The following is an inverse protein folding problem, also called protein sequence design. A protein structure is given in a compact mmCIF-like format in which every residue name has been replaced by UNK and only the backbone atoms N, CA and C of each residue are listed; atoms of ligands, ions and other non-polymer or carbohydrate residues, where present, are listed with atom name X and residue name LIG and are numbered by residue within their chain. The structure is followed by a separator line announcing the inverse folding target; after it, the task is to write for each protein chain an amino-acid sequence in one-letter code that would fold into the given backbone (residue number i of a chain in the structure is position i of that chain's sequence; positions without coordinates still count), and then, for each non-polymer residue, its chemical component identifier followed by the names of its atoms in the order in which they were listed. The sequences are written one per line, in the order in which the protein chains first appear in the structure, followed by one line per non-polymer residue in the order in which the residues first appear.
data_IF_315509052298
#
_entry.id   IF_315509052298
#
_cell.length_a   1.000
_cell.length_b   1.000
_cell.length_c   1.000
_cell.angle_alpha   90.00
_cell.angle_beta   90.00
_cell.angle_gamma   90.00
#
_symmetry.space_group_name_H-M   'P 1'
#
loop_
_entity.id
_entity.type
_entity.pdbx_description
1 polymer ?
#
# COMPACT_ATOMS: atom_id res chain seq x y z
N UNK A 1 -10.54 -11.47 -25.18
CA UNK A 1 -11.67 -11.36 -25.15
C UNK A 1 -12.02 -12.80 -24.43
N UNK A 2 -12.97 -12.30 -23.01
CA UNK A 2 -13.71 -12.58 -22.19
C UNK A 2 -15.01 -13.28 -22.03
N UNK A 3 -15.34 -14.57 -21.33
CA UNK A 3 -17.01 -15.05 -21.24
C UNK A 3 -17.36 -14.33 -20.11
N UNK A 4 -18.41 -13.61 -20.42
CA UNK A 4 -18.77 -13.04 -19.36
C UNK A 4 -20.15 -13.99 -18.69
N UNK A 5 -20.92 -14.61 -19.20
CA UNK A 5 -21.45 -15.98 -18.84
C UNK A 5 -22.72 -16.65 -20.01
N UNK A 6 -23.50 -16.81 -19.75
CA UNK A 6 -24.03 -17.88 -20.48
C UNK A 6 -26.00 -17.85 -20.13
N UNK A 7 -26.89 -17.66 -20.89
CA UNK A 7 -28.22 -16.70 -21.17
C UNK A 7 -28.78 -18.16 -21.58
N UNK A 8 -29.87 -18.36 -21.08
CA UNK A 8 -31.04 -19.80 -21.40
C UNK A 8 -31.63 -19.28 -22.83
N UNK A 9 -31.67 -17.96 -23.19
CA UNK A 9 -32.21 -17.61 -25.04
C UNK A 9 -31.97 -17.26 -25.83
N UNK A 10 -32.14 -17.14 -26.68
CA UNK A 10 -31.60 -15.97 -27.79
C UNK A 10 -31.95 -14.91 -27.25
N UNK A 11 -33.21 -14.35 -27.30
CA UNK A 11 -34.04 -13.08 -26.96
C UNK A 11 -33.44 -12.72 -25.99
N UNK A 12 -33.02 -13.18 -24.56
CA UNK A 12 -32.25 -12.64 -23.41
C UNK A 12 -30.61 -12.40 -23.45
N UNK A 13 -30.46 -13.16 -24.67
CA UNK A 13 -28.57 -12.85 -25.00
C UNK A 13 -28.95 -11.21 -26.39
N UNK A 14 -30.30 -11.44 -26.60
CA UNK A 14 -30.23 -9.81 -27.61
C UNK A 14 -30.53 -8.69 -26.48
N UNK A 15 -31.24 -9.20 -26.22
CA UNK A 15 -31.43 -7.89 -24.97
C UNK A 15 -30.44 -7.42 -24.30
N UNK A 16 -29.68 -8.20 -23.50
CA UNK A 16 -28.89 -7.92 -22.87
C UNK A 16 -27.30 -7.26 -23.52
N UNK A 17 -27.14 -8.05 -25.04
CA UNK A 17 -26.31 -7.13 -25.65
C UNK A 17 -26.10 -6.04 -26.31
N UNK A 18 -27.86 -5.89 -26.14
CA UNK A 18 -28.09 -4.37 -26.90
C UNK A 18 -28.16 -3.41 -26.12
N UNK A 19 -28.09 -3.52 -24.90
CA UNK A 19 -27.48 -2.79 -23.80
C UNK A 19 -26.15 -2.21 -23.39
N UNK A 20 -25.10 -3.86 -23.62
CA UNK A 20 -23.92 -4.02 -23.60
C UNK A 20 -23.76 -2.64 -24.98
N UNK A 21 -24.19 -2.90 -25.67
CA UNK A 21 -23.59 -1.80 -27.45
C UNK A 21 -24.23 -0.95 -27.09
N UNK A 22 -25.47 -0.14 -26.27
CA UNK A 22 -25.63 0.64 -26.00
C UNK A 22 -24.89 1.73 -25.02
N UNK A 23 -24.36 0.76 -23.75
CA UNK A 23 -23.27 1.40 -23.29
C UNK A 23 -21.82 1.55 -23.53
N UNK A 24 -21.55 0.76 -24.86
CA UNK A 24 -20.44 0.54 -25.86
C UNK A 24 -19.33 0.38 -25.33
N UNK A 25 -19.78 -1.23 -24.76
CA UNK A 25 -19.08 -2.25 -24.43
C UNK A 25 -19.07 -3.37 -25.87
N UNK A 26 -17.72 -3.74 -26.33
CA UNK A 26 -17.85 -3.84 -27.48
C UNK A 26 -18.08 -5.52 -26.66
N UNK A 27 -19.28 -6.49 -26.74
CA UNK A 27 -19.70 -7.51 -26.89
C UNK A 27 -20.02 -8.47 -27.71
N UNK A 28 -20.08 -9.58 -27.74
CA UNK A 28 -20.92 -10.85 -28.87
C UNK A 28 -21.56 -11.69 -28.06
N UNK A 29 -22.45 -12.57 -28.66
CA UNK A 29 -23.23 -13.58 -28.75
C UNK A 29 -23.57 -14.73 -29.58
N UNK A 30 -23.16 -15.89 -28.86
CA UNK A 30 -22.79 -17.17 -30.11
C UNK A 30 -23.71 -18.01 -28.94
N UNK A 31 -24.63 -19.13 -30.33
CA UNK A 31 -24.89 -20.54 -29.63
C UNK A 31 -24.01 -21.32 -28.99
N UNK A 32 -24.64 -22.11 -27.60
CA UNK A 32 -23.91 -22.98 -27.13
C UNK A 32 -23.90 -24.41 -28.02
N UNK A 33 -22.67 -24.75 -28.87
CA UNK A 33 -22.95 -25.88 -29.13
C UNK A 33 -22.13 -26.94 -28.76
N UNK A 34 -23.18 -27.69 -28.16
CA UNK A 34 -22.35 -29.13 -27.41
C UNK A 34 -21.65 -30.20 -28.32
N UNK A 35 -21.39 -29.69 -29.25
CA UNK A 35 -20.80 -31.09 -30.28
C UNK A 35 -19.45 -31.04 -30.43
N UNK A 36 -18.41 -30.18 -29.58
CA UNK A 36 -17.20 -29.86 -29.05
C UNK A 36 -16.57 -30.75 -28.02
N UNK A 37 -17.21 -31.64 -27.49
CA UNK A 37 -17.33 -32.53 -25.73
C UNK A 37 -17.35 -34.30 -26.85
N UNK A 38 -17.19 -34.17 -27.92
CA UNK A 38 -16.51 -35.77 -28.52
C UNK A 38 -15.73 -35.43 -29.23
N UNK A 39 -14.68 -35.59 -28.42
CA UNK A 39 -12.74 -35.84 -29.14
C UNK A 39 -11.39 -35.50 -28.10
N UNK A 40 -11.70 -35.93 -26.80
CA UNK A 40 -10.51 -36.02 -26.14
C UNK A 40 -10.23 -37.40 -25.57
N UNK A 41 -9.91 -37.92 -27.13
CA UNK A 41 -9.20 -39.15 -26.84
C UNK A 41 -8.38 -39.86 -28.22
N UNK A 42 -7.33 -38.77 -28.86
CA UNK A 42 -6.09 -38.77 -29.50
C UNK A 42 -5.26 -38.15 -29.56
N UNK A 43 -4.15 -38.72 -28.52
CA UNK A 43 -2.43 -38.90 -29.28
C UNK A 43 -2.24 -37.35 -29.75
N UNK A 44 -0.88 -37.27 -29.78
CA UNK A 44 0.28 -36.38 -29.74
C UNK A 44 0.41 -36.54 -31.18
N UNK A 45 0.55 -34.90 -31.68
CA UNK A 45 1.57 -35.00 -32.35
C UNK A 45 2.19 -33.26 -32.41
N UNK A 46 3.32 -33.09 -32.90
CA UNK A 46 3.85 -31.63 -33.08
C UNK A 46 3.98 -31.36 -34.43
N UNK A 47 3.66 -29.99 -34.64
CA UNK A 47 3.90 -29.27 -35.88
C UNK A 47 3.09 -28.21 -36.79
N UNK A 48 3.39 -27.09 -36.97
CA UNK A 48 2.85 -26.32 -38.19
C UNK A 48 1.84 -25.58 -38.22
N UNK A 49 2.35 -24.82 -37.82
CA UNK A 49 1.77 -23.40 -39.00
C UNK A 49 0.53 -22.68 -39.06
N UNK A 50 -0.20 -21.72 -38.57
CA UNK A 50 -0.73 -20.84 -39.61
C UNK A 50 -2.14 -21.46 -39.56
N UNK A 51 -3.39 -21.24 -39.34
CA UNK A 51 -4.45 -20.68 -39.62
C UNK A 51 -5.33 -19.62 -39.22
N UNK A 52 -4.75 -18.22 -39.05
CA UNK A 52 -5.29 -16.98 -39.14
C UNK A 52 -6.54 -16.80 -40.44
N UNK A 53 -8.01 -17.80 -40.45
CA UNK A 53 -8.37 -17.49 -41.14
C UNK A 53 -9.77 -17.01 -40.94
N UNK A 54 -10.18 -15.81 -40.62
CA UNK A 54 -11.72 -15.30 -40.34
C UNK A 54 -12.88 -15.57 -39.43
N UNK A 55 -12.85 -15.32 -38.71
CA UNK A 55 -14.12 -14.91 -37.96
C UNK A 55 -14.60 -13.16 -38.29
N UNK A 56 -15.50 -13.69 -39.29
CA UNK A 56 -16.09 -12.81 -40.02
C UNK A 56 -17.44 -12.71 -39.05
N UNK A 57 -18.54 -11.96 -38.43
CA UNK A 57 -19.33 -12.53 -38.22
C UNK A 57 -20.50 -12.91 -39.32
N UNK A 58 -21.09 -14.04 -39.47
CA UNK A 58 -22.22 -14.21 -40.06
C UNK A 58 -23.07 -13.35 -40.30
N UNK A 59 -23.38 -12.38 -41.40
CA UNK A 59 -24.42 -11.68 -41.53
C UNK A 59 -25.79 -12.25 -40.93
N UNK A 60 -26.70 -11.15 -39.73
CA UNK A 60 -27.64 -11.46 -39.35
C UNK A 60 -28.68 -11.26 -41.06
N UNK A 61 -28.43 -12.45 -41.65
CA UNK A 61 -29.71 -12.77 -42.39
C UNK A 61 -30.62 -13.27 -42.01
N UNK A 62 -31.92 -13.30 -41.72
CA UNK A 62 -33.49 -13.84 -41.55
C UNK A 62 -32.96 -15.24 -41.71
N UNK A 63 -33.00 -16.23 -41.01
CA UNK A 63 -33.68 -17.63 -40.23
C UNK A 63 -34.17 -17.92 -38.60
N UNK A 64 -35.39 -17.56 -39.17
CA UNK A 64 -36.24 -18.74 -37.71
C UNK A 64 -35.96 -19.88 -37.69
N UNK A 65 -36.57 -20.63 -36.62
CA UNK A 65 -37.29 -20.12 -35.54
C UNK A 65 -36.40 -20.13 -34.60
N UNK A 66 -37.05 -19.49 -33.26
CA UNK A 66 -36.28 -19.88 -31.67
C UNK A 66 -35.22 -20.96 -31.99
N UNK A 67 -33.92 -20.90 -31.62
CA UNK A 67 -33.06 -21.49 -30.98
C UNK A 67 -33.00 -21.62 -29.94
N UNK A 68 -33.92 -22.47 -28.90
CA UNK A 68 -33.87 -22.67 -27.48
C UNK A 68 -33.22 -22.92 -25.96
N UNK A 69 -31.60 -23.09 -27.16
CA UNK A 69 -30.16 -23.76 -26.65
C UNK A 69 -29.79 -21.99 -25.91
N UNK A 70 -29.12 -22.88 -24.71
CA UNK A 70 -28.03 -21.63 -24.51
C UNK A 70 -27.51 -20.83 -25.14
N UNK A 71 -27.03 -19.21 -25.14
CA UNK A 71 -26.34 -18.39 -25.46
C UNK A 71 -24.55 -18.11 -24.75
N UNK A 72 -23.94 -17.83 -25.02
CA UNK A 72 -22.08 -17.78 -24.26
C UNK A 72 -22.70 -16.14 -24.86
N UNK A 73 -22.10 -14.89 -23.78
CA UNK A 73 -21.44 -13.53 -23.84
C UNK A 73 -20.80 -13.46 -23.63
N UNK A 74 -19.82 -13.12 -24.85
CA UNK A 74 -18.13 -12.60 -24.45
C UNK A 74 -17.86 -10.82 -24.65
N UNK A 75 -16.88 -10.23 -24.11
CA UNK A 75 -16.46 -9.03 -24.00
C UNK A 75 -15.32 -9.25 -24.72
N UNK A 76 -15.08 -8.01 -25.41
CA UNK A 76 -13.04 -8.13 -26.24
C UNK A 76 -12.06 -7.89 -25.63
N UNK A 77 -12.47 -6.46 -24.36
CA UNK A 77 -12.09 -5.59 -23.90
C UNK A 77 -11.80 -5.56 -22.99
N UNK A 78 -10.41 -5.86 -21.74
CA UNK A 78 -10.17 -6.46 -20.14
C UNK A 78 -10.84 -5.32 -19.38
N UNK A 79 -10.87 -4.19 -19.77
CA UNK A 79 -11.41 -2.76 -19.05
C UNK A 79 -12.86 -2.98 -19.05
N UNK A 80 -13.55 -3.71 -19.69
CA UNK A 80 -15.34 -3.06 -19.67
C UNK A 80 -15.53 -4.83 -18.69
N UNK A 81 -14.73 -5.97 -18.71
CA UNK A 81 -15.58 -7.05 -18.21
C UNK A 81 -16.29 -7.09 -16.79
N UNK A 82 -15.45 -6.25 -15.68
CA UNK A 82 -16.57 -5.72 -14.70
C UNK A 82 -17.60 -5.16 -15.04
N UNK A 83 -17.91 -3.97 -15.50
CA UNK A 83 -19.09 -3.41 -16.08
C UNK A 83 -20.09 -4.43 -16.28
N UNK A 84 -19.44 -4.98 -17.55
CA UNK A 84 -20.38 -6.03 -18.39
C UNK A 84 -21.11 -7.25 -17.12
N UNK A 85 -19.89 -7.93 -16.12
CA UNK A 85 -20.25 -8.57 -15.13
C UNK A 85 -21.31 -8.09 -14.32
N UNK A 86 -21.41 -6.78 -13.95
CA UNK A 86 -22.66 -5.93 -12.90
C UNK A 86 -23.73 -6.35 -13.86
N UNK A 87 -23.44 -5.49 -15.07
CA UNK A 87 -24.85 -5.80 -16.12
C UNK A 87 -25.36 -7.16 -16.16
N UNK A 88 -25.03 -8.18 -16.62
CA UNK A 88 -25.17 -9.41 -16.48
C UNK A 88 -25.44 -9.82 -14.96
N UNK A 89 -25.36 -9.79 -14.18
CA UNK A 89 -25.75 -9.78 -13.04
C UNK A 89 -26.95 -9.11 -12.73
N UNK A 90 -27.25 -7.88 -13.04
CA UNK A 90 -28.39 -7.43 -12.82
C UNK A 90 -29.34 -7.54 -13.98
N UNK A 91 -29.13 -7.99 -15.01
CA UNK A 91 -29.79 -8.68 -15.97
C UNK A 91 -30.65 -9.84 -15.51
N UNK A 92 -30.15 -11.39 -14.98
CA UNK A 92 -29.91 -12.20 -14.09
C UNK A 92 -31.11 -11.98 -13.29
N UNK A 93 -31.23 -10.68 -12.45
CA UNK A 93 -32.38 -10.49 -11.30
C UNK A 93 -33.50 -9.63 -11.75
N UNK A 94 -33.49 -9.04 -13.20
CA UNK A 94 -34.62 -8.31 -13.77
C UNK A 94 -34.60 -8.21 -15.16
N UNK A 95 -34.68 -8.89 -15.44
CA UNK A 95 -34.24 -8.70 -17.41
C UNK A 95 -35.66 -8.18 -18.02
N UNK A 96 -36.64 -7.91 -17.62
CA UNK A 96 -37.48 -7.21 -17.98
C UNK A 96 -37.72 -6.06 -17.79
N UNK A 97 -36.22 -5.53 -17.48
CA UNK A 97 -36.35 -3.98 -17.02
C UNK A 97 -35.87 -2.94 -18.14
N UNK A 98 -37.00 -1.86 -18.32
CA UNK A 98 -36.99 -0.99 -19.37
C UNK A 98 -35.55 -0.83 -19.58
N UNK A 99 -34.30 -0.75 -18.76
CA UNK A 99 -33.23 -0.26 -19.01
C UNK A 99 -32.72 -1.21 -19.99
N UNK A 100 -32.95 -2.61 -20.63
CA UNK A 100 -32.23 -3.60 -21.38
C UNK A 100 -33.95 -3.76 -22.68
N UNK A 101 -34.54 -2.84 -22.88
CA UNK A 101 -35.50 -2.79 -23.99
C UNK A 101 -35.11 -1.33 -25.27
N UNK A 102 -33.43 -2.21 -25.16
CA UNK A 102 -32.50 -1.46 -26.89
C UNK A 102 -33.06 -1.98 -27.80
N UNK A 103 -33.48 -1.63 -28.73
CA UNK A 103 -33.61 -2.10 -30.31
C UNK A 103 -32.35 -2.16 -31.13
N UNK A 104 -31.78 -3.19 -31.13
CA UNK A 104 -30.49 -3.28 -31.85
C UNK A 104 -30.21 -2.97 -33.31
N UNK A 105 -31.43 -2.83 -33.70
CA UNK A 105 -31.79 -2.03 -35.41
C UNK A 105 -31.22 -0.67 -34.67
N UNK A 106 -31.58 0.43 -33.94
CA UNK A 106 -31.32 1.40 -33.23
C UNK A 106 -29.73 2.12 -33.21
N UNK A 107 -28.68 1.02 -33.14
CA UNK A 107 -27.53 0.93 -32.63
C UNK A 107 -26.73 1.21 -34.16
N UNK A 108 -25.29 2.12 -33.98
CA UNK A 108 -25.29 2.84 -35.22
C UNK A 108 -24.02 1.05 -35.43
N UNK A 109 -24.65 0.96 -36.85
CA UNK A 109 -23.91 -0.10 -37.48
C UNK A 109 -22.53 0.04 -37.30
N UNK A 110 -21.96 -1.51 -36.95
CA UNK A 110 -20.10 -2.04 -36.75
C UNK A 110 -19.40 -1.65 -37.81
N UNK A 111 -19.70 -0.85 -38.64
CA UNK A 111 -19.40 -0.87 -40.10
C UNK A 111 -18.26 1.02 -39.86
N UNK A 112 -18.19 1.32 -39.08
CA UNK A 112 -16.98 2.31 -38.87
C UNK A 112 -16.43 2.31 -37.65
N UNK A 113 -15.33 1.93 -37.91
CA UNK A 113 -14.35 1.61 -36.69
C UNK A 113 -13.92 3.49 -36.28
N UNK A 114 -13.51 4.45 -36.98
CA UNK A 114 -13.16 5.76 -36.39
C UNK A 114 -14.40 6.35 -35.17
N UNK A 115 -15.79 6.10 -35.74
CA UNK A 115 -16.91 6.11 -34.32
C UNK A 115 -16.53 5.49 -33.09
N UNK A 116 -16.43 4.64 -33.10
CA UNK A 116 -15.78 3.72 -31.60
C UNK A 116 -14.76 4.70 -31.40
N UNK A 117 -13.64 4.37 -32.10
CA UNK A 117 -12.60 5.37 -31.32
C UNK A 117 -12.68 6.90 -30.88
N UNK A 118 -13.90 6.97 -31.69
CA UNK A 118 -13.67 9.03 -31.33
C UNK A 118 -14.35 8.16 -29.93
N UNK A 119 -15.84 7.76 -29.63
CA UNK A 119 -16.21 7.84 -28.36
C UNK A 119 -15.23 6.99 -27.28
N UNK A 120 -14.25 6.40 -27.19
CA UNK A 120 -13.33 5.84 -26.31
C UNK A 120 -12.18 7.03 -26.04
N UNK A 121 -11.92 8.33 -27.17
CA UNK A 121 -11.25 9.10 -26.92
C UNK A 121 -12.04 10.33 -26.26
N UNK A 122 -13.31 10.35 -26.55
CA UNK A 122 -14.06 11.67 -25.66
C UNK A 122 -14.32 10.92 -24.51
N UNK A 123 -14.65 9.33 -24.34
CA UNK A 123 -14.97 8.75 -22.65
C UNK A 123 -13.62 8.92 -21.92
N UNK A 124 -12.27 8.73 -22.53
CA UNK A 124 -11.15 9.08 -21.64
C UNK A 124 -10.77 11.17 -21.32
N UNK A 125 -11.30 11.53 -22.42
CA UNK A 125 -10.95 12.76 -22.44
C UNK A 125 -12.10 13.44 -21.30
N UNK A 126 -13.40 12.99 -21.28
CA UNK A 126 -13.92 13.15 -20.23
C UNK A 126 -14.26 12.92 -18.69
N UNK A 127 -13.49 11.66 -18.26
CA UNK A 127 -12.83 11.08 -17.29
C UNK A 127 -11.53 11.64 -17.07
N UNK A 128 -10.36 12.50 -17.73
CA UNK A 128 -9.17 13.40 -17.52
C UNK A 128 -10.02 14.45 -17.06
N UNK A 129 -10.95 15.17 -17.83
CA UNK A 129 -11.65 16.63 -17.71
C UNK A 129 -12.47 16.79 -16.05
N UNK A 130 -13.04 15.57 -15.73
CA UNK A 130 -13.27 15.50 -14.39
C UNK A 130 -12.18 15.36 -13.24
N UNK A 131 -11.44 14.32 -13.34
CA UNK A 131 -10.36 14.11 -12.77
C UNK A 131 -9.86 15.75 -12.82
N UNK A 132 -9.11 16.63 -13.76
CA UNK A 132 -8.67 17.68 -13.98
C UNK A 132 -9.67 19.02 -13.07
N UNK A 133 -11.04 18.57 -13.15
CA UNK A 133 -11.53 19.79 -12.74
C UNK A 133 -12.00 19.36 -11.60
N UNK A 134 -11.91 18.26 -11.01
CA UNK A 134 -11.77 17.86 -9.38
C UNK A 134 -10.61 18.59 -8.74
N UNK A 135 -9.17 18.65 -9.62
CA UNK A 135 -7.95 19.10 -9.34
C UNK A 135 -8.16 20.26 -9.22
N UNK A 136 -8.35 21.20 -10.33
CA UNK A 136 -8.79 22.56 -10.65
C UNK A 136 -9.42 22.86 -9.20
N UNK A 137 -10.66 22.36 -9.14
CA UNK A 137 -11.58 22.66 -7.81
C UNK A 137 -10.72 23.29 -6.39
N UNK A 138 -10.20 21.76 -6.11
CA UNK A 138 -9.33 21.42 -5.20
C UNK A 138 -8.49 22.47 -5.16
N UNK A 139 -7.59 23.42 -6.34
CA UNK A 139 -6.72 24.31 -6.62
C UNK A 139 -7.45 25.56 -6.83
N UNK A 140 -9.09 25.90 -6.70
CA UNK A 140 -9.34 27.13 -6.98
C UNK A 140 -9.85 27.71 -5.15
N UNK A 141 -9.93 26.56 -4.47
CA UNK A 141 -10.35 27.15 -3.18
C UNK A 141 -8.55 27.78 -2.49
N UNK A 142 -7.96 27.39 -2.82
CA UNK A 142 -6.69 28.28 -2.64
C UNK A 142 -6.23 29.58 -3.29
N UNK A 143 -6.63 30.01 -3.86
CA UNK A 143 -6.77 30.85 -4.99
C UNK A 143 -8.25 32.08 -4.73
N UNK A 144 -8.96 31.46 -4.16
CA UNK A 144 -10.12 32.58 -3.67
C UNK A 144 -9.86 33.40 -2.44
N UNK A 145 -8.68 32.99 -1.65
CA UNK A 145 -8.08 33.51 -0.30
C UNK A 145 -7.72 34.67 -0.85
N UNK A 146 -7.70 36.27 -0.59
CA UNK A 146 -7.23 37.86 -0.67
C UNK A 146 -6.61 37.56 0.96
N UNK A 147 -6.12 37.10 1.53
CA UNK A 147 -5.50 36.57 3.06
C UNK A 147 -4.10 37.52 2.65
N UNK A 148 -4.12 38.93 4.01
CA UNK A 148 -2.65 39.43 3.97
C UNK A 148 -1.50 38.30 4.02
N UNK A 149 -0.48 38.40 3.69
CA UNK A 149 0.71 37.94 3.44
C UNK A 149 1.81 37.94 4.37
N UNK A 150 0.65 37.82 5.94
CA UNK A 150 1.32 37.66 6.83
C UNK A 150 1.06 36.08 7.51
N UNK A 151 0.28 35.71 7.00
CA UNK A 151 -0.67 34.46 7.68
C UNK A 151 -0.14 32.86 6.85
N UNK A 152 0.38 33.42 5.88
CA UNK A 152 0.82 31.74 5.29
C UNK A 152 1.89 31.15 5.66
N UNK A 153 2.31 31.56 6.91
CA UNK A 153 3.70 31.28 6.84
C UNK A 153 3.36 30.19 8.94
N UNK A 154 2.20 29.66 8.76
CA UNK A 154 2.08 28.61 9.55
C UNK A 154 2.45 27.11 9.12
N UNK A 155 4.06 26.98 8.93
CA UNK A 155 4.43 26.22 8.51
C UNK A 155 4.44 25.18 9.91
N UNK A 156 3.50 24.04 10.07
CA UNK A 156 3.14 23.39 10.84
C UNK A 156 4.68 22.85 11.15
N UNK A 157 5.21 23.20 12.26
CA UNK A 157 6.79 22.73 12.81
C UNK A 157 6.43 20.95 13.25
N UNK A 158 7.76 20.77 12.90
CA UNK A 158 8.22 19.23 12.86
C UNK A 158 9.08 19.22 14.29
N UNK A 159 9.31 19.50 15.22
CA UNK A 159 9.95 19.77 16.53
C UNK A 159 10.38 18.45 16.77
N UNK A 160 10.05 17.08 16.98
CA UNK A 160 9.85 16.07 17.53
C UNK A 160 10.65 15.28 16.71
N UNK A 161 10.58 15.40 15.07
CA UNK A 161 11.34 14.44 13.94
C UNK A 161 12.73 15.11 14.03
N UNK A 162 12.99 16.85 13.98
CA UNK A 162 14.04 17.66 14.24
C UNK A 162 14.82 16.97 15.41
N UNK A 163 13.94 16.80 16.37
CA UNK A 163 14.80 16.59 17.97
C UNK A 163 15.02 15.17 18.01
N UNK A 164 14.86 14.11 17.20
CA UNK A 164 15.27 12.94 17.11
C UNK A 164 16.55 12.60 16.16
N UNK A 165 16.68 13.55 15.25
CA UNK A 165 17.51 13.36 14.30
C UNK A 165 18.50 13.99 15.15
N UNK A 166 18.36 15.12 15.56
CA UNK A 166 20.03 15.95 16.41
C UNK A 166 20.22 14.78 17.62
N UNK A 167 19.48 14.26 18.16
CA UNK A 167 19.76 12.78 19.15
C UNK A 167 20.49 12.02 18.83
N UNK A 168 19.84 11.75 17.55
CA UNK A 168 20.57 10.54 16.84
C UNK A 168 21.90 10.50 16.40
N UNK A 169 22.06 11.88 15.70
CA UNK A 169 23.32 12.31 15.47
C UNK A 169 24.30 12.71 16.27
N UNK A 170 24.08 13.34 17.67
CA UNK A 170 24.70 13.95 18.89
C UNK A 170 24.95 12.28 19.40
N UNK A 171 24.05 11.46 19.60
CA UNK A 171 24.21 10.07 20.11
C UNK A 171 25.22 9.21 19.28
N UNK A 172 25.15 9.15 18.34
CA UNK A 172 26.17 8.42 17.69
C UNK A 172 27.76 8.62 17.22
N UNK A 173 27.59 9.96 16.92
CA UNK A 173 29.00 11.08 17.01
C UNK A 173 29.93 10.88 18.74
N UNK A 174 28.82 10.49 19.70
CA UNK A 174 29.66 10.58 20.97
C UNK A 174 29.70 9.13 21.59
N UNK A 175 29.20 8.13 20.38
CA UNK A 175 29.44 6.34 20.70
C UNK A 175 30.21 5.90 19.96
N UNK A 176 31.25 7.03 18.56
CA UNK A 176 31.64 6.63 18.05
C UNK A 176 31.03 5.55 17.05
N UNK A 177 29.55 5.45 16.67
CA UNK A 177 29.16 4.48 16.16
C UNK A 177 29.05 3.50 16.65
N UNK A 178 28.48 3.26 17.53
CA UNK A 178 28.48 2.35 18.71
C UNK A 178 29.63 1.09 18.76
N UNK A 179 30.72 1.64 18.10
CA UNK A 179 31.98 1.19 18.99
C UNK A 179 32.91 2.26 19.19
N UNK A 180 32.66 1.94 20.94
CA UNK A 180 33.32 3.23 21.39
C UNK A 180 34.51 2.68 22.07
N UNK A 181 36.05 3.68 21.94
CA UNK A 181 36.90 2.69 22.18
C UNK A 181 37.41 2.83 23.59
N UNK A 182 38.35 1.58 23.56
CA UNK A 182 38.82 1.66 25.60
C UNK A 182 40.23 2.13 24.93
N UNK A 183 40.56 3.34 26.63
CA UNK A 183 41.40 3.66 26.57
C UNK A 183 42.79 2.78 27.30
N UNK A 184 43.97 2.96 27.49
CA UNK A 184 44.87 2.30 27.46
C UNK A 184 45.16 2.36 28.96
N UNK A 185 44.43 2.31 29.98
CA UNK A 185 44.41 2.46 31.18
C UNK A 185 43.55 1.30 32.11
N UNK A 186 42.84 0.78 30.80
CA UNK A 186 41.57 0.07 31.52
C UNK A 186 40.50 0.73 31.82
N UNK A 187 40.35 1.88 32.07
CA UNK A 187 38.99 2.71 32.91
C UNK A 187 37.86 2.97 32.16
N UNK A 188 36.96 2.58 32.06
CA UNK A 188 35.86 3.04 31.00
C UNK A 188 35.86 4.67 30.88
N UNK A 189 36.04 4.63 29.12
CA UNK A 189 35.31 6.03 28.84
C UNK A 189 34.45 6.48 28.99
N UNK A 190 34.29 7.69 28.10
CA UNK A 190 32.96 8.35 28.31
C UNK A 190 31.75 7.62 26.85
N UNK A 191 32.37 7.34 25.91
CA UNK A 191 31.44 6.55 24.77
C UNK A 191 31.40 5.37 25.12
N UNK A 192 31.88 4.27 25.93
CA UNK A 192 31.68 3.28 26.67
C UNK A 192 30.32 3.32 27.56
N UNK A 193 30.67 4.58 28.55
CA UNK A 193 29.68 4.95 29.63
C UNK A 193 28.14 5.21 28.86
N UNK A 194 28.25 5.91 27.58
CA UNK A 194 26.93 6.63 27.28
C UNK A 194 26.55 5.16 26.29
N UNK A 195 27.10 4.59 25.35
CA UNK A 195 26.61 3.49 24.88
C UNK A 195 26.34 2.39 25.42
N UNK A 196 26.76 2.15 26.65
CA UNK A 196 26.10 1.10 27.94
C UNK A 196 25.48 1.15 28.56
N UNK A 197 25.04 2.77 28.96
CA UNK A 197 23.90 3.05 29.64
C UNK A 197 22.48 3.25 28.40
N UNK A 198 22.69 3.59 26.90
CA UNK A 198 21.83 3.72 25.98
C UNK A 198 21.70 2.23 25.22
N UNK A 199 22.11 1.39 25.72
CA UNK A 199 22.29 -0.02 24.64
C UNK A 199 20.66 -0.92 25.22
N UNK A 200 20.56 -1.35 24.60
CA UNK A 200 19.43 -2.68 24.96
C UNK A 200 19.51 -3.32 26.20
N UNK A 201 20.93 -3.82 26.68
CA UNK A 201 20.98 -4.24 27.22
C UNK A 201 22.93 -3.66 27.97
N UNK A 202 22.90 -3.92 29.10
CA UNK A 202 24.12 -4.04 29.64
C UNK A 202 25.29 -5.30 29.41
N UNK A 203 26.30 -5.42 28.46
CA UNK A 203 27.14 -6.69 28.29
C UNK A 203 27.54 -7.38 28.86
N UNK A 204 28.19 -6.23 30.32
CA UNK A 204 28.71 -6.89 31.36
C UNK A 204 27.74 -7.95 32.14
N UNK A 205 26.69 -7.13 32.46
CA UNK A 205 25.27 -8.24 33.50
C UNK A 205 24.68 -8.54 32.27
N UNK A 206 24.52 -9.12 30.84
CA UNK A 206 24.50 -9.53 30.20
C UNK A 206 24.97 -10.92 29.59
N UNK A 207 26.63 -11.26 30.13
CA UNK A 207 27.22 -12.04 30.48
C UNK A 207 27.16 -12.34 31.79
N UNK A 208 27.06 -11.83 32.78
CA UNK A 208 27.08 -12.07 33.85
C UNK A 208 25.71 -13.05 34.69
N UNK A 209 24.65 -12.59 33.99
CA UNK A 209 23.31 -13.08 34.11
C UNK A 209 22.93 -14.46 32.69
N UNK A 210 23.94 -14.96 32.23
CA UNK A 210 23.76 -16.24 31.23
C UNK A 210 23.26 -15.86 30.32
N UNK A 211 23.48 -14.60 29.33
CA UNK A 211 23.21 -14.18 28.36
C UNK A 211 21.61 -13.96 28.20
N UNK A 212 21.11 -13.52 29.52
CA UNK A 212 19.97 -12.86 29.66
C UNK A 212 19.54 -11.36 29.60
N UNK A 213 18.86 -11.15 27.68
CA UNK A 213 18.65 -10.54 27.20
C UNK A 213 18.03 -8.73 27.70
N UNK A 214 16.88 -9.40 28.74
CA UNK A 214 16.55 -8.85 29.34
C UNK A 214 16.94 -8.17 30.94
N UNK A 215 18.15 -8.63 31.19
CA UNK A 215 18.63 -8.39 32.67
C UNK A 215 19.15 -7.10 33.04
N UNK A 216 19.07 -5.81 32.29
CA UNK A 216 18.95 -4.16 32.87
C UNK A 216 17.54 -4.36 32.90
N UNK A 217 16.63 -4.44 31.71
CA UNK A 217 15.48 -4.29 32.07
C UNK A 217 14.69 -4.94 33.58
N UNK A 218 15.29 -5.71 33.72
CA UNK A 218 14.63 -6.45 34.89
C UNK A 218 15.10 -5.81 36.10
N UNK A 219 16.28 -4.93 36.16
CA UNK A 219 16.88 -4.36 36.94
C UNK A 219 15.90 -2.57 37.15
N UNK A 220 15.16 -2.50 36.13
CA UNK A 220 14.21 -1.18 36.04
C UNK A 220 14.48 -0.34 35.35
N UNK A 221 15.63 -0.57 34.27
CA UNK A 221 15.95 -0.25 33.00
C UNK A 221 15.69 0.22 32.11
N UNK A 222 14.34 0.85 32.16
CA UNK A 222 13.16 0.36 31.02
C UNK A 222 13.06 1.48 29.82
N UNK A 223 13.47 2.07 29.85
CA UNK A 223 14.11 3.36 28.79
C UNK A 223 14.72 2.83 27.76
N UNK A 224 15.70 1.53 28.20
CA UNK A 224 16.04 0.48 27.10
C UNK A 224 15.84 0.06 25.68
N UNK A 225 13.68 0.06 26.39
CA UNK A 225 13.56 0.10 24.68
C UNK A 225 13.23 0.63 23.79
N UNK A 226 13.27 2.20 24.11
CA UNK A 226 13.37 3.20 22.91
C UNK A 226 15.13 3.66 23.40
N UNK A 227 16.00 3.65 23.65
CA UNK A 227 17.27 4.38 23.51
C UNK A 227 17.67 3.82 22.85
N UNK A 228 17.92 2.40 22.10
CA UNK A 228 18.55 2.13 21.11
C UNK A 228 18.85 3.00 19.81
N UNK A 229 17.22 3.39 19.47
CA UNK A 229 16.98 4.10 18.47
C UNK A 229 17.79 5.46 17.94
N UNK A 230 18.50 5.57 18.91
CA UNK A 230 19.65 6.59 18.93
C UNK A 230 20.80 6.41 18.72
N UNK A 231 21.39 5.34 18.90
CA UNK A 231 22.74 4.40 18.30
C UNK A 231 22.46 4.17 16.88
N UNK A 232 23.76 4.36 16.44
CA UNK A 232 23.94 3.72 15.01
C UNK A 232 25.29 2.88 14.73
N UNK A 233 25.57 2.01 13.52
CA UNK A 233 27.02 1.60 13.87
C UNK A 233 27.63 2.16 12.47
N UNK A 234 27.13 2.90 11.61
CA UNK A 234 27.95 4.03 10.69
C UNK A 234 27.38 5.19 10.54
N UNK A 235 27.62 5.81 9.41
CA UNK A 235 27.37 7.31 9.16
C UNK A 235 26.46 6.74 7.77
N UNK A 236 26.39 5.89 6.50
CA UNK A 236 25.40 5.38 5.80
C UNK A 236 23.64 4.45 6.63
N UNK A 237 24.38 4.23 7.81
CA UNK A 237 23.19 3.49 8.60
C UNK A 237 22.40 4.62 9.13
N UNK A 238 22.69 5.64 9.74
CA UNK A 238 22.42 6.90 10.30
C UNK A 238 21.66 7.56 9.64
N UNK A 239 22.38 8.55 8.50
CA UNK A 239 21.18 9.00 7.62
C UNK A 239 20.67 8.59 6.69
N UNK A 240 20.72 7.01 6.11
CA UNK A 240 19.60 6.25 5.59
C UNK A 240 17.65 6.64 6.88
N UNK A 241 18.62 6.14 7.97
CA UNK A 241 17.47 6.23 8.65
C UNK A 241 16.79 8.06 8.96
N UNK A 242 17.65 8.83 9.37
CA UNK A 242 17.16 10.17 9.26
C UNK A 242 16.76 10.42 8.04
N UNK A 243 16.98 9.98 7.17
CA UNK A 243 16.17 10.19 5.86
C UNK A 243 14.79 10.26 5.53
N UNK A 244 14.62 8.87 6.34
CA UNK A 244 12.98 8.15 6.14
C UNK A 244 12.47 8.63 7.41
N UNK A 245 13.10 8.65 8.76
CA UNK A 245 12.51 9.35 9.77
C UNK A 245 11.79 10.94 9.19
N UNK A 246 12.78 11.73 8.62
CA UNK A 246 12.45 13.06 7.98
C UNK A 246 11.00 12.96 7.27
N UNK A 247 11.03 11.83 5.88
CA UNK A 247 10.18 11.94 4.97
C UNK A 247 8.73 11.82 5.83
N UNK A 248 9.14 10.67 6.41
CA UNK A 248 7.56 9.81 6.62
C UNK A 248 7.03 10.68 8.09
N UNK A 249 8.28 10.98 9.28
CA UNK A 249 7.62 11.56 10.31
C UNK A 249 7.27 12.90 10.22
N UNK A 250 7.88 13.37 9.52
CA UNK A 250 7.39 15.29 9.12
C UNK A 250 6.28 15.08 8.50
N UNK A 251 5.78 14.34 7.33
CA UNK A 251 4.42 13.82 6.89
C UNK A 251 3.14 13.36 8.72
N UNK A 252 3.63 12.82 9.33
CA UNK A 252 2.87 12.28 10.38
C UNK A 252 2.66 13.35 10.81
N UNK A 253 3.88 14.15 11.61
CA UNK A 253 4.20 14.89 12.65
C UNK A 253 2.99 16.74 12.13
N UNK A 254 3.37 16.65 10.95
CA UNK A 254 1.97 17.92 10.36
C UNK A 254 0.61 17.90 10.45
N UNK A 255 0.44 16.40 9.91
CA UNK A 255 -0.86 15.89 9.76
C UNK A 255 -1.74 15.58 11.56
N UNK A 256 -1.30 14.92 12.27
CA UNK A 256 -1.46 14.44 13.37
C UNK A 256 -1.04 15.34 14.42
N UNK A 257 0.30 16.13 14.56
CA UNK A 257 0.74 16.56 15.55
C UNK A 257 2.14 15.87 16.23
N UNK A 258 2.76 16.95 17.25
CA UNK A 258 4.13 16.65 17.89
C UNK A 258 3.64 15.39 18.48
N UNK A 259 2.20 15.43 19.36
CA UNK A 259 2.28 14.53 20.91
C UNK A 259 1.97 13.46 19.70
N UNK A 260 0.88 13.19 18.73
CA UNK A 260 1.21 12.06 18.47
C UNK A 260 1.70 11.53 17.79
N UNK A 261 2.60 12.28 17.23
CA UNK A 261 3.84 11.62 16.44
C UNK A 261 4.89 11.04 17.35
N UNK A 262 5.36 11.88 18.55
CA UNK A 262 5.99 11.01 19.64
C UNK A 262 5.17 10.05 20.33
N UNK A 263 3.92 9.75 20.32
CA UNK A 263 3.64 8.54 20.89
C UNK A 263 3.60 7.28 19.70
N UNK A 264 3.73 7.43 18.34
CA UNK A 264 3.14 6.82 17.40
C UNK A 264 5.19 6.12 17.15
N UNK A 265 5.80 7.12 17.16
CA UNK A 265 7.30 6.83 16.63
C UNK A 265 7.79 6.34 18.06
N UNK A 266 7.28 5.91 19.40
CA UNK A 266 7.74 4.93 20.36
C UNK A 266 7.25 3.77 20.03
N UNK A 267 5.45 3.86 20.37
CA UNK A 267 5.06 2.43 20.22
C UNK A 267 5.94 1.61 19.40
N UNK A 268 6.22 2.03 18.17
CA UNK A 268 6.73 1.35 16.60
C UNK A 268 7.81 0.97 17.35
N UNK A 269 8.88 1.80 18.05
CA UNK A 269 10.11 1.38 18.49
C UNK A 269 9.82 -0.26 19.34
N UNK A 270 8.87 0.56 20.52
CA UNK A 270 8.22 -0.65 21.28
C UNK A 270 8.55 -1.93 20.67
N UNK A 271 7.39 -1.88 19.72
CA UNK A 271 6.96 -3.21 18.95
C UNK A 271 8.27 -3.63 18.54
N UNK A 272 9.11 -3.10 17.33
CA UNK A 272 10.44 -3.46 17.02
C UNK A 272 11.04 -4.51 17.96
N UNK A 273 11.58 -3.52 18.85
CA UNK A 273 12.65 -4.15 20.23
C UNK A 273 11.56 -5.35 20.77
N UNK A 274 10.60 -5.20 21.03
CA UNK A 274 9.89 -6.52 21.92
C UNK A 274 10.10 -7.90 21.12
N UNK A 275 9.64 -7.47 19.75
CA UNK A 275 10.26 -8.59 18.36
C UNK A 275 11.30 -8.98 18.16
N UNK A 276 11.87 -7.99 18.31
CA UNK A 276 13.46 -8.65 17.77
C UNK A 276 14.34 -9.41 19.08
N UNK A 277 13.79 -8.90 20.35
CA UNK A 277 14.66 -9.50 21.48
C UNK A 277 13.12 -10.89 21.88
N UNK A 278 12.36 -10.81 21.52
CA UNK A 278 11.26 -11.87 21.99
C UNK A 278 11.89 -12.96 20.84
N UNK A 279 12.19 -13.22 19.52
CA UNK A 279 12.76 -13.86 18.40
C UNK A 279 13.29 -14.90 19.25
N UNK A 280 13.07 -16.51 19.01
CA UNK A 280 14.24 -17.31 19.38
C UNK A 280 15.45 -17.29 18.53
N UNK A 281 16.45 -17.18 19.02
CA UNK A 281 18.05 -17.66 18.55
C UNK A 281 18.18 -19.18 18.43
N UNK A 282 16.94 -20.28 17.68
CA UNK A 282 17.29 -21.67 17.89
C UNK A 282 17.49 -21.86 16.13
N UNK A 283 17.69 -23.01 15.77
CA UNK A 283 18.24 -23.39 14.47
C UNK A 283 17.26 -23.85 13.36
N UNK A 284 16.10 -23.79 14.42
CA UNK A 284 14.50 -24.07 13.05
C UNK A 284 14.15 -22.34 12.76
N UNK A 285 14.75 -21.52 13.48
CA UNK A 285 14.61 -19.93 12.86
C UNK A 285 15.64 -19.53 11.92
N UNK A 286 15.67 -19.40 10.79
CA UNK A 286 16.46 -18.52 9.85
C UNK A 286 17.51 -17.37 10.84
N UNK A 287 18.69 -17.64 10.44
CA UNK A 287 19.68 -16.80 11.00
C UNK A 287 19.34 -15.25 11.09
N UNK A 288 18.90 -15.11 9.98
CA UNK A 288 18.51 -13.61 9.76
C UNK A 288 17.69 -13.10 10.54
N UNK A 289 16.87 -13.59 11.04
CA UNK A 289 15.72 -13.72 11.56
C UNK A 289 15.67 -14.22 13.22
N UNK A 290 17.13 -14.46 13.76
CA UNK A 290 17.61 -14.37 15.11
C UNK A 290 17.09 -13.67 15.71
N UNK A 291 16.47 -13.42 17.32
CA UNK A 291 16.50 -13.00 18.07
C UNK A 291 18.06 -12.36 18.79
N UNK A 292 18.14 -10.53 19.10
CA UNK A 292 19.64 -10.60 19.83
C UNK A 292 19.17 -9.38 20.52
N UNK A 293 19.78 -8.58 21.69
CA UNK A 293 19.61 -7.96 22.04
C UNK A 293 20.29 -6.81 22.10
N UNK A 294 21.64 -7.19 20.98
CA UNK A 294 22.30 -6.19 20.38
C UNK A 294 22.26 -5.00 19.60
N UNK A 295 21.33 -4.25 19.39
CA UNK A 295 20.68 -3.85 18.50
C UNK A 295 20.70 -2.16 18.44
N UNK A 296 21.22 -2.00 17.50
CA UNK A 296 20.92 -0.31 17.40
C UNK A 296 20.83 0.30 15.94
N UNK A 297 19.59 1.37 16.29
CA UNK A 297 19.48 2.09 14.91
C UNK A 297 17.92 2.05 15.06
N UNK A 298 17.58 3.37 14.49
CA UNK A 298 16.06 4.07 13.96
C UNK A 298 15.16 2.98 13.52
N UNK A 299 15.82 2.09 12.94
CA UNK A 299 14.84 1.62 11.74
C UNK A 299 13.41 0.76 12.50
N UNK A 300 13.28 -0.03 13.07
CA UNK A 300 12.05 -0.61 13.36
C UNK A 300 10.94 0.60 13.87
N UNK A 301 11.52 2.01 14.26
CA UNK A 301 10.68 2.66 14.76
C UNK A 301 10.50 3.52 12.56
N UNK A 302 11.05 3.07 12.19
CA UNK A 302 11.12 3.87 10.58
C UNK A 302 10.01 3.10 9.69
N UNK A 303 10.36 1.39 9.91
CA UNK A 303 9.39 0.66 9.44
C UNK A 303 7.43 0.27 10.09
N UNK A 304 7.38 0.87 11.23
CA UNK A 304 6.27 1.37 11.78
C UNK A 304 5.69 2.38 11.32
N UNK A 305 6.64 3.58 11.00
CA UNK A 305 5.97 4.68 10.74
C UNK A 305 5.38 4.28 9.04
N UNK A 306 6.30 3.88 8.54
CA UNK A 306 5.65 3.28 6.68
C UNK A 306 4.63 2.22 7.34
N UNK A 307 4.59 1.16 8.40
CA UNK A 307 3.52 0.75 8.24
C UNK A 307 2.13 1.40 8.72
N UNK A 308 2.32 2.54 9.17
CA UNK A 308 1.35 3.46 9.45
C UNK A 308 0.89 3.94 8.32
N UNK A 309 1.86 4.71 7.60
CA UNK A 309 1.19 5.06 6.34
C UNK A 309 0.55 4.28 5.61
N UNK A 310 0.91 3.05 4.99
CA UNK A 310 0.73 2.15 3.99
C UNK A 310 -0.35 1.69 4.54
N UNK A 311 -1.02 1.23 5.71
CA UNK A 311 -2.14 0.95 6.16
C UNK A 311 -3.01 1.78 5.78
N UNK A 312 -3.27 3.07 6.53
CA UNK A 312 -3.93 4.38 6.53
C UNK A 312 -4.91 4.65 5.75
N UNK A 313 -4.67 4.85 4.23
CA UNK A 313 -5.36 5.35 3.53
C UNK A 313 -6.17 4.26 2.73
N UNK A 314 -6.33 3.09 3.43
CA UNK A 314 -7.24 1.51 3.54
C UNK A 314 -8.07 1.88 4.57
N UNK A 315 -8.12 2.05 5.69
CA UNK A 315 -8.73 2.56 6.84
C UNK A 315 -10.25 3.83 6.64
N UNK A 316 -9.29 4.52 6.14
CA UNK A 316 -9.43 5.91 6.11
C UNK A 316 -9.19 6.58 4.22
N UNK A 317 -10.53 6.45 4.05
CA UNK A 317 -10.31 6.13 1.75
C UNK A 317 -10.52 8.32 1.58
N UNK A 318 -10.25 8.76 3.01
CA UNK A 318 -10.19 10.41 3.27
C UNK A 318 -8.70 11.14 3.19
N UNK A 319 -7.90 10.14 4.06
CA UNK A 319 -6.75 10.11 4.41
C UNK A 319 -5.64 11.08 3.21
N UNK A 320 -5.88 12.21 3.39
CA UNK A 320 -4.66 13.04 2.28
C UNK A 320 -3.46 12.39 1.87
N UNK A 321 -2.72 11.76 2.25
CA UNK A 321 -1.32 11.08 1.60
C UNK A 321 -1.48 9.86 1.24
N UNK A 322 -0.82 9.47 0.30
CA UNK A 322 -0.33 8.12 -0.26
C UNK A 322 0.71 7.76 -0.41
N UNK A 323 1.37 6.70 0.01
CA UNK A 323 2.90 6.90 -0.07
C UNK A 323 3.29 6.58 -1.50
N UNK A 324 4.28 6.96 -2.11
CA UNK A 324 4.82 6.95 -3.43
C UNK A 324 5.25 5.62 -3.79
N UNK A 325 4.75 5.25 -5.04
CA UNK A 325 4.78 3.56 -5.03
C UNK A 325 6.21 3.27 -5.59
N UNK A 326 7.28 3.76 -5.60
CA UNK A 326 8.37 3.72 -5.35
C UNK A 326 9.40 3.76 -3.84
N UNK A 327 8.46 4.70 -3.05
CA UNK A 327 9.04 4.31 -2.08
C UNK A 327 8.60 3.25 -0.84
N UNK A 328 7.32 2.46 -1.28
CA UNK A 328 6.97 1.43 -1.11
C UNK A 328 7.49 0.15 -1.67
N UNK A 329 8.04 0.19 -2.65
CA UNK A 329 8.86 -0.90 -3.40
C UNK A 329 10.39 -0.79 -2.61
N UNK A 330 10.97 0.85 -2.41
CA UNK A 330 12.40 0.96 -2.06
C UNK A 330 12.15 0.32 -0.56
N UNK A 331 11.13 0.06 0.03
CA UNK A 331 11.20 0.09 1.59
C UNK A 331 11.16 -1.64 2.10
N UNK A 332 9.84 -2.21 0.96
CA UNK A 332 10.24 -3.57 0.66
C UNK A 332 11.39 -4.36 0.60
N UNK A 333 11.88 -3.85 -0.65
CA UNK A 333 13.05 -4.08 -0.76
C UNK A 333 14.08 -4.42 -0.03
N UNK A 334 13.94 -3.20 0.98
CA UNK A 334 15.57 -2.96 1.79
C UNK A 334 14.85 -3.80 3.17
N UNK A 335 13.55 -4.81 3.13
CA UNK A 335 13.15 -5.28 4.70
C UNK A 335 13.83 -6.74 4.11
N UNK A 336 13.14 -6.97 2.73
CA UNK A 336 13.46 -8.29 2.07
C UNK A 336 15.44 -8.54 1.61
N UNK A 337 15.89 -7.48 1.93
CA UNK A 337 17.35 -7.49 1.11
C UNK A 337 18.13 -7.53 2.74
N UNK A 338 17.57 -7.43 3.75
CA UNK A 338 17.54 -7.91 4.97
C UNK A 338 17.54 -9.22 5.29
N UNK A 339 16.13 -9.96 5.70
CA UNK A 339 15.77 -11.39 5.69
C UNK A 339 16.68 -12.31 4.73
N UNK A 340 16.85 -11.80 3.61
CA UNK A 340 17.27 -12.74 2.77
C UNK A 340 19.20 -12.84 2.52
N UNK A 341 19.68 -12.00 3.34
CA UNK A 341 20.59 -11.76 4.02
C UNK A 341 21.78 -10.97 3.05
N UNK A 342 20.90 -10.44 2.05
CA UNK A 342 22.02 -10.05 1.15
C UNK A 342 22.27 -8.45 1.20
N UNK A 343 22.08 -8.16 2.78
CA UNK A 343 22.77 -7.30 3.69
C UNK A 343 22.93 -7.79 5.44
N UNK A 344 24.34 -8.14 5.65
CA UNK A 344 24.38 -8.71 6.74
C UNK A 344 24.50 -7.76 8.08
N UNK A 345 24.20 -8.39 9.22
CA UNK A 345 23.93 -7.76 10.54
C UNK A 345 22.49 -6.63 11.19
N UNK A 346 22.02 -6.90 10.29
CA UNK A 346 20.64 -6.83 9.89
C UNK A 346 19.37 -6.90 11.31
N UNK A 347 19.05 -5.87 12.14
CA UNK A 347 17.76 -6.81 12.74
C UNK A 347 16.29 -6.73 12.47
N UNK A 348 16.34 -7.60 11.65
CA UNK A 348 15.24 -7.93 10.65
C UNK A 348 14.13 -8.24 11.85
N UNK A 349 14.00 -8.39 12.60
CA UNK A 349 13.09 -8.75 13.69
C UNK A 349 12.31 -7.71 14.33
N UNK A 350 13.39 -6.49 14.27
CA UNK A 350 13.28 -5.18 14.89
C UNK A 350 12.32 -4.56 13.56
N UNK A 351 12.64 -4.69 12.41
CA UNK A 351 11.80 -4.33 11.13
C UNK A 351 10.41 -4.77 11.18
N UNK A 352 10.24 -5.96 11.42
CA UNK A 352 9.01 -6.64 11.24
C UNK A 352 8.48 -6.75 12.29
N UNK A 353 8.66 -6.23 13.44
CA UNK A 353 7.64 -6.03 14.59
C UNK A 353 7.97 -4.60 14.71
N UNK A 354 8.37 -3.19 13.98
CA UNK A 354 8.23 -2.46 13.70
C UNK A 354 7.05 -1.68 12.91
N UNK A 355 6.92 -2.77 11.59
CA UNK A 355 6.02 -2.50 10.45
C UNK A 355 4.88 -3.12 11.41
N UNK A 356 4.73 -4.35 11.40
CA UNK A 356 3.32 -4.94 12.06
C UNK A 356 2.79 -3.84 13.68
N UNK A 357 3.41 -3.45 14.33
CA UNK A 357 2.96 -2.31 15.31
C UNK A 357 1.78 -0.83 14.38
N UNK A 358 3.10 -0.83 13.23
CA UNK A 358 2.68 0.64 12.41
C UNK A 358 1.43 -0.01 11.79
N UNK A 359 0.96 -0.87 11.04
CA UNK A 359 -0.40 -1.44 10.94
C UNK A 359 -1.29 -1.36 11.50
N UNK A 360 -1.43 -2.25 12.51
CA UNK A 360 -2.03 -2.33 13.37
C UNK A 360 -2.28 -0.77 14.42
N UNK A 361 -1.52 0.16 14.66
CA UNK A 361 -2.08 1.10 14.86
C UNK A 361 -2.51 2.28 13.74
N UNK A 362 -2.27 1.57 12.66
CA UNK A 362 -2.86 3.20 11.29
C UNK A 362 -4.04 2.11 11.03
N UNK A 363 -4.07 0.89 11.53
CA UNK A 363 -5.75 0.41 11.04
C UNK A 363 -6.67 0.69 12.30
N UNK A 364 -6.25 1.26 13.81
CA UNK A 364 -7.24 1.74 14.58
C UNK A 364 -7.84 2.94 14.47
N UNK A 365 -9.05 2.90 14.04
CA UNK A 365 -9.68 4.35 13.68
C UNK A 365 -9.43 5.49 14.85
N UNK A 366 -9.64 5.29 16.20
CA UNK A 366 -9.25 6.17 17.23
C UNK A 366 -8.05 7.34 16.94
N UNK A 367 -6.88 6.65 16.42
CA UNK A 367 -6.07 7.20 15.90
C UNK A 367 -6.03 8.30 14.59
N UNK A 368 -7.39 8.17 14.25
CA UNK A 368 -7.66 9.36 12.97
C UNK A 368 -8.41 10.82 13.66
N UNK A 369 -9.32 10.84 14.71
CA UNK A 369 -10.31 11.27 15.29
C UNK A 369 -9.35 12.14 16.14
N UNK A 370 -8.54 12.20 16.91
CA UNK A 370 -7.70 13.10 17.54
C UNK A 370 -7.05 13.95 16.60
N UNK A 371 -6.58 14.18 15.62
CA UNK A 371 -6.57 15.06 14.40
C UNK A 371 -7.98 16.02 13.86
N UNK A 372 -8.66 15.47 13.82
CA UNK A 372 -9.86 16.28 13.41
C UNK A 372 -10.54 17.23 14.26
N UNK A 373 -10.62 16.67 16.29
CA UNK A 373 -11.01 17.33 17.11
C UNK A 373 -10.72 18.84 17.19
N UNK A 374 -9.44 19.42 16.63
CA UNK A 374 -8.86 20.41 16.43
C UNK A 374 -9.34 21.18 15.23
N UNK A 375 -9.73 21.06 14.40
CA UNK A 375 -10.51 22.07 13.47
C UNK A 375 -12.09 22.29 13.68
N UNK A 376 -12.54 21.67 14.68
CA UNK A 376 -13.73 22.29 15.44
C UNK A 376 -14.30 23.43 16.18
N UNK A 377 -12.73 23.57 17.22
CA UNK A 377 -13.11 24.34 18.22
C UNK A 377 -12.58 25.77 17.33
N UNK A 378 -12.39 25.79 16.01
CA UNK A 378 -11.93 27.81 16.06
C UNK A 378 -13.24 27.44 15.01
N UNK A 379 -14.17 27.36 14.55
CA UNK A 379 -15.26 27.88 13.82
C UNK A 379 -16.64 28.15 14.23
N UNK A 380 -16.44 28.58 15.96
CA UNK A 380 -17.52 28.28 16.84
C UNK A 380 -17.15 29.81 17.87
N UNK A 381 -16.88 31.03 17.00
CA UNK A 381 -16.84 32.41 17.98
C UNK A 381 -16.51 33.42 16.94
N UNK A 382 -17.87 33.41 16.02
CA UNK A 382 -18.64 34.31 15.13
C UNK A 382 -19.74 34.44 15.09
N UNK A 383 -20.57 35.07 15.93
CA UNK A 383 -21.88 35.89 16.03
C UNK A 383 -21.48 37.30 16.30
#
# INVERSE_FOLDING_TARGET
MRRIGTLDTSDQARKLLGYLQSESIDAMIDPVDDSLNRDSNQGDSKDGSQKNSALQNPGLQNSGPQNSGPWNLWVRDEVDVDEAKSAYKDFLESPESPKFDVPLADLPSRSNPGLARARQADRRQEKDRVKSARRRAASRDLNQLDMPVGDVARQQSIPVVIGIIIISVVMSLSTNFSKPRANRLGTETLEQKIYRATSFVDRDLYRSEGGDSFASVRKGEVWRFVTPMFLHGDEFHLAFNMLWIFFLGSVIEKLHGSLFFAVLVTLTQLGGMALQVGLPAEDWVPQSLHGSPFVVGASGAVYGLFGFLLVRPWVDGDYPINLVPINVVLMFVMLFAGILEFVPNVANGAHLGGLIAGLVLGAIPFFGKLAASKRSSHSFSGD
#
